data_IF_626434128753
#
_entry.id   IF_626434128753
#
_cell.length_a   1.000
_cell.length_b   1.000
_cell.length_c   1.000
_cell.angle_alpha   90.00
_cell.angle_beta   90.00
_cell.angle_gamma   90.00
#
_symmetry.space_group_name_H-M   'P 1'
#
loop_
_entity.id
_entity.type
_entity.pdbx_description
1 polymer ?
#
# COMPACT_ATOMS: atom_id res chain seq x y z
N UNK A 1 -15.66 -9.79 -6.72
CA UNK A 1 -15.86 -9.10 -5.42
C UNK A 1 -14.00 -8.17 -6.09
N UNK A 2 -13.63 -6.96 -6.01
CA UNK A 2 -12.80 -6.39 -6.53
C UNK A 2 -11.60 -6.08 -5.16
N UNK A 3 -10.50 -6.11 -5.58
CA UNK A 3 -9.23 -5.68 -4.36
C UNK A 3 -9.42 -3.91 -4.08
N UNK A 4 -9.83 -3.55 -3.20
CA UNK A 4 -9.50 -2.40 -2.85
C UNK A 4 -8.31 -1.48 -2.89
N UNK A 5 -8.24 -0.13 -3.39
CA UNK A 5 -6.84 0.35 -3.03
C UNK A 5 -6.88 1.51 -2.11
N UNK A 6 -6.23 1.43 -0.87
CA UNK A 6 -6.02 2.40 0.16
C UNK A 6 -4.68 3.13 0.10
N UNK A 7 -4.85 4.39 0.48
CA UNK A 7 -3.46 4.96 1.01
C UNK A 7 -4.02 5.28 2.30
N UNK A 8 -2.58 4.93 2.93
CA UNK A 8 -2.17 4.92 4.34
C UNK A 8 -0.81 6.05 4.94
N UNK A 9 -0.96 6.26 5.79
CA UNK A 9 0.12 7.03 6.51
C UNK A 9 1.24 6.14 7.47
N UNK A 10 0.95 5.25 7.21
CA UNK A 10 2.00 3.70 8.05
C UNK A 10 3.37 4.61 7.26
N UNK A 11 4.14 4.43 7.83
CA UNK A 11 5.87 4.26 7.91
C UNK A 11 6.05 3.11 7.51
N UNK A 12 6.18 2.46 5.94
CA UNK A 12 7.25 1.89 5.91
C UNK A 12 8.63 2.55 6.06
N UNK A 13 9.35 1.76 7.45
CA UNK A 13 10.36 2.13 7.85
C UNK A 13 11.47 1.62 6.65
N UNK A 14 12.87 2.34 6.92
CA UNK A 14 14.03 1.72 5.76
C UNK A 14 14.45 0.54 5.91
N UNK A 15 13.94 -0.48 6.89
CA UNK A 15 13.85 -1.97 7.21
C UNK A 15 12.96 -2.71 6.36
N UNK A 16 11.60 -1.84 6.08
CA UNK A 16 11.00 -2.87 5.25
C UNK A 16 11.39 -3.24 3.95
N UNK A 17 11.38 -4.47 3.62
CA UNK A 17 11.88 -4.72 1.80
C UNK A 17 10.56 -5.53 1.36
N UNK A 18 10.93 -5.15 0.14
CA UNK A 18 10.16 -5.97 -0.61
C UNK A 18 10.29 -7.49 -0.92
N UNK A 19 9.74 -8.17 -0.30
CA UNK A 19 9.57 -10.13 -0.68
C UNK A 19 9.93 -10.33 -1.96
N UNK A 20 10.51 -9.89 -2.77
CA UNK A 20 11.18 -10.20 -4.02
C UNK A 20 12.19 -9.90 -4.62
N UNK A 21 12.90 -8.64 -3.68
CA UNK A 21 14.26 -8.04 -3.71
C UNK A 21 14.88 -7.07 -2.74
N UNK A 22 15.85 -7.26 -2.79
CA UNK A 22 16.33 -5.83 -1.58
C UNK A 22 15.94 -4.71 -1.64
N UNK A 23 15.16 -4.03 -1.94
CA UNK A 23 14.51 -2.52 -2.51
C UNK A 23 13.68 -2.56 -1.15
N UNK A 24 13.68 -1.16 -0.88
CA UNK A 24 12.47 -0.67 0.32
C UNK A 24 11.21 -1.32 -0.32
N UNK A 25 10.38 -1.62 0.53
CA UNK A 25 8.84 -1.80 0.01
C UNK A 25 7.89 -0.12 0.37
N UNK A 26 7.24 0.06 -0.11
CA UNK A 26 6.19 0.89 -0.78
C UNK A 26 4.79 1.20 -0.75
N UNK A 27 4.49 -1.07 -0.45
CA UNK A 27 3.10 -0.66 -0.74
C UNK A 27 3.15 -2.46 0.22
N UNK A 28 1.54 -2.52 0.57
CA UNK A 28 1.40 -3.92 1.38
C UNK A 28 0.24 -4.52 0.68
N UNK A 29 -0.12 -5.78 0.56
CA UNK A 29 -1.08 -6.33 0.00
C UNK A 29 -1.62 -7.27 1.28
N UNK A 30 -2.60 -6.70 1.16
CA UNK A 30 -3.67 -7.71 2.87
C UNK A 30 -4.24 -8.59 1.70
N UNK A 31 -3.99 -10.18 2.20
CA UNK A 31 -4.46 -11.24 1.25
C UNK A 31 -5.96 -11.40 2.21
N UNK A 32 -7.14 -12.25 0.99
CA UNK A 32 -8.35 -12.46 1.31
C UNK A 32 -8.10 -13.82 2.49
N UNK A 33 -7.01 -14.66 2.24
CA UNK A 33 -6.73 -15.20 3.46
C UNK A 33 -6.33 -15.55 4.67
N UNK A 34 -5.85 -13.86 4.48
CA UNK A 34 -5.19 -13.50 5.87
C UNK A 34 -3.44 -13.73 5.45
N UNK A 35 -2.64 -12.56 6.67
CA UNK A 35 -1.56 -12.48 6.25
C UNK A 35 -1.43 -11.01 4.64
N UNK A 36 -0.20 -10.68 4.92
CA UNK A 36 0.67 -9.38 4.14
C UNK A 36 1.83 -9.50 3.15
N UNK A 37 1.75 -8.99 2.05
CA UNK A 37 2.94 -9.54 1.66
C UNK A 37 3.27 -7.54 1.05
N UNK A 38 4.76 -7.51 1.13
CA UNK A 38 5.22 -6.10 0.85
C UNK A 38 6.19 -6.33 -0.45
N UNK A 39 5.81 -5.41 -1.24
CA UNK A 39 6.73 -4.79 -3.13
C UNK A 39 6.94 -3.54 -2.63
N UNK A 40 8.16 -3.48 -3.22
CA UNK A 40 8.45 -2.19 -4.05
C UNK A 40 7.71 -2.12 -4.99
N UNK A 41 7.74 -0.56 -5.58
CA UNK A 41 6.38 0.11 -6.64
C UNK A 41 6.76 -0.99 -7.93
N UNK A 42 8.00 -1.61 -8.53
CA UNK A 42 8.56 -2.03 -9.75
C UNK A 42 7.72 -3.64 -9.26
N UNK A 43 7.83 -4.14 -8.28
CA UNK A 43 7.40 -5.46 -8.14
C UNK A 43 5.85 -5.66 -7.93
N UNK A 44 5.21 -4.65 -7.24
CA UNK A 44 4.08 -4.18 -7.16
C UNK A 44 3.13 -4.46 -8.49
N UNK A 45 3.86 -3.25 -9.38
CA UNK A 45 3.00 -2.99 -10.91
C UNK A 45 3.40 -4.43 -11.69
N UNK A 46 4.50 -5.59 -11.52
CA UNK A 46 4.39 -6.73 -12.51
C UNK A 46 3.44 -7.82 -11.86
N UNK A 47 3.00 -7.72 -10.17
CA UNK A 47 2.75 -8.64 -9.70
C UNK A 47 0.57 -8.18 -9.65
N UNK A 48 0.61 -7.14 -9.68
CA UNK A 48 -0.55 -6.68 -9.31
C UNK A 48 -2.06 -7.20 -10.05
N UNK A 49 -1.67 -7.60 -10.85
CA UNK A 49 -2.72 -8.13 -12.23
C UNK A 49 -2.85 -9.61 -11.23
N UNK A 50 -1.70 -10.38 -10.68
CA UNK A 50 -1.70 -12.31 -10.33
C UNK A 50 -1.89 -11.44 -9.25
N UNK A 51 -2.00 -10.75 -8.34
CA UNK A 51 -2.17 -10.41 -6.63
C UNK A 51 -4.20 -9.72 -6.54
N UNK A 52 -4.37 -9.58 -7.68
CA UNK A 52 -5.79 -8.79 -7.48
C UNK A 52 -7.05 -9.63 -7.15
N UNK A 53 -6.65 -10.86 -7.66
CA UNK A 53 -8.18 -12.03 -7.42
C UNK A 53 -7.52 -12.75 -5.96
N UNK A 54 -6.57 -12.45 -4.94
CA UNK A 54 -5.97 -13.02 -4.15
C UNK A 54 -6.00 -11.58 -2.99
N UNK A 55 -6.22 -10.74 -3.05
CA UNK A 55 -5.97 -9.26 -2.69
C UNK A 55 -7.44 -8.99 -1.74
N UNK A 56 -7.34 -9.11 -0.80
CA UNK A 56 -8.36 -7.91 0.29
C UNK A 56 -8.15 -6.09 -0.65
N UNK A 57 -7.09 -5.81 -0.26
CA UNK A 57 -6.77 -4.41 -0.86
C UNK A 57 -5.28 -4.26 -0.66
N UNK A 58 -4.94 -3.56 -1.34
CA UNK A 58 -3.65 -3.05 -1.72
C UNK A 58 -3.24 -1.52 -0.88
N UNK A 59 -2.34 -1.49 -0.13
CA UNK A 59 -2.39 -0.02 1.17
C UNK A 59 -0.77 0.32 0.14
N UNK A 60 -0.77 1.62 -0.14
CA UNK A 60 0.69 2.77 -0.74
C UNK A 60 0.72 3.42 0.17
N UNK A 61 1.98 3.10 1.16
CA UNK A 61 2.52 4.04 2.31
C UNK A 61 2.99 5.87 1.19
N UNK A 62 1.99 6.87 1.62
CA UNK A 62 2.13 8.03 1.49
C UNK A 62 2.69 8.89 2.49
N UNK A 63 3.79 10.28 2.09
CA UNK A 63 4.47 11.12 3.26
C UNK A 63 3.03 11.63 3.99
N UNK A 64 3.13 12.45 5.30
CA UNK A 64 2.11 13.04 6.10
C UNK A 64 1.31 13.86 5.12
N UNK A 65 2.46 14.59 4.77
CA UNK A 65 2.48 16.06 3.83
C UNK A 65 0.98 15.68 2.67
N UNK A 66 1.58 14.40 1.87
CA UNK A 66 0.84 14.30 0.84
C UNK A 66 -0.50 13.84 1.31
N UNK A 67 -0.61 13.18 2.25
CA UNK A 67 -1.77 13.00 2.42
C UNK A 67 -2.54 13.59 3.38
N UNK A 68 -2.62 14.58 4.21
CA UNK A 68 -2.85 15.80 4.27
C UNK A 68 -3.38 16.86 3.45
N UNK A 69 -2.67 17.28 2.20
CA UNK A 69 -3.25 17.95 0.80
C UNK A 69 -4.99 17.09 0.53
N UNK A 70 -5.00 15.93 1.03
CA UNK A 70 -6.57 15.16 0.51
C UNK A 70 -7.58 15.25 1.85
N UNK A 71 -7.45 16.14 2.93
CA UNK A 71 -8.09 16.08 3.77
C UNK A 71 -8.60 17.57 3.67
N UNK A 72 -10.06 17.40 3.69
CA UNK A 72 -10.29 18.76 3.42
C UNK A 72 -10.89 19.17 4.96
N UNK A 73 -10.33 20.77 4.98
CA UNK A 73 -10.11 21.63 5.72
C UNK A 73 -11.56 21.25 6.55
N UNK A 74 -11.54 21.56 7.96
CA UNK A 74 -13.04 21.06 8.62
C UNK A 74 -13.66 22.60 8.47
N UNK A 75 -14.52 22.08 8.41
CA UNK A 75 -15.63 23.08 8.37
C UNK A 75 -16.05 24.25 9.68
N UNK A 76 -15.67 25.76 9.04
CA UNK A 76 -15.22 26.49 10.32
C UNK A 76 -17.10 26.58 10.39
N UNK A 77 -17.48 26.54 12.01
CA UNK A 77 -18.87 26.67 12.51
C UNK A 77 -19.08 28.62 12.62
#
# INVERSE_FOLDING_TARGET
MTATEVRTVALFTATDRCDRCPARATALVVLRSGGELAFCDHHLRRYRAALAPLALRFERHVELDEALAFVPAPARR
#
